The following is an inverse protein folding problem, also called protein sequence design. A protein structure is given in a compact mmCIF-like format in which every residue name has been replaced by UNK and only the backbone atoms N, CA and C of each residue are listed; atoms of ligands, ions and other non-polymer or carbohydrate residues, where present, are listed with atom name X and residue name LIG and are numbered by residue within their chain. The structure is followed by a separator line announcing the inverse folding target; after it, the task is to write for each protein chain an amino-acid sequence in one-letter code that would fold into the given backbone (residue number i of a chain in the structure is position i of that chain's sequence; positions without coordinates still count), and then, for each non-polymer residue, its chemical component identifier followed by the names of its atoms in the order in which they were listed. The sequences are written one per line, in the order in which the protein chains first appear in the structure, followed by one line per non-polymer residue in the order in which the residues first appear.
data_IF_933649516957
#
_entry.id   IF_933649516957
#
_cell.length_a   1.000
_cell.length_b   1.000
_cell.length_c   1.000
_cell.angle_alpha   90.00
_cell.angle_beta   90.00
_cell.angle_gamma   90.00
#
_symmetry.space_group_name_H-M   'P 1'
#
loop_
_entity.id
_entity.type
_entity.pdbx_description
1 polymer ?
#
# COMPACT_ATOMS: atom_id res chain seq x y z
N UNK A 1 20.48 -25.92 -7.87
CA UNK A 1 19.32 -25.52 -7.91
C UNK A 1 19.12 -26.77 -6.40
N UNK A 2 18.91 -26.49 -4.95
CA UNK A 2 18.08 -27.31 -4.39
C UNK A 2 17.56 -26.36 -3.30
N UNK A 3 15.94 -26.45 -3.22
CA UNK A 3 14.97 -25.71 -2.30
C UNK A 3 15.08 -26.14 -1.70
N UNK A 4 14.94 -25.53 0.05
CA UNK A 4 15.42 -26.19 1.42
C UNK A 4 13.61 -26.20 1.48
N UNK A 5 13.29 -27.26 2.01
CA UNK A 5 12.09 -26.74 2.49
C UNK A 5 12.50 -27.66 4.22
N UNK A 6 12.15 -27.06 5.32
CA UNK A 6 11.91 -26.75 6.45
C UNK A 6 11.24 -27.77 7.34
N UNK A 7 11.01 -28.77 7.83
CA UNK A 7 10.03 -29.56 8.41
C UNK A 7 9.74 -29.07 9.99
N UNK A 8 8.23 -29.58 10.72
CA UNK A 8 8.07 -29.16 12.14
C UNK A 8 7.98 -28.36 12.82
N UNK A 9 6.68 -27.34 12.84
CA UNK A 9 6.27 -26.95 13.50
C UNK A 9 5.69 -25.08 13.33
N UNK A 10 4.37 -24.94 13.83
CA UNK A 10 3.64 -23.79 13.16
C UNK A 10 4.29 -22.55 13.26
N UNK A 11 5.48 -22.17 12.82
CA UNK A 11 6.27 -20.99 12.85
C UNK A 11 5.41 -20.13 11.49
N UNK A 12 4.79 -19.45 11.75
CA UNK A 12 4.36 -18.05 10.25
C UNK A 12 5.43 -17.97 9.41
N UNK A 13 5.49 -18.63 8.71
CA UNK A 13 6.77 -18.67 7.69
C UNK A 13 6.86 -17.05 7.10
N UNK A 14 7.57 -16.55 7.60
CA UNK A 14 7.94 -15.03 7.49
C UNK A 14 9.12 -15.06 6.46
N UNK A 15 9.97 -14.30 5.52
CA UNK A 15 10.88 -13.48 5.07
C UNK A 15 11.96 -13.67 6.15
N UNK A 16 11.65 -13.24 7.06
CA UNK A 16 12.38 -12.58 8.35
C UNK A 16 13.81 -13.88 8.13
N UNK A 17 13.39 -15.12 8.64
CA UNK A 17 14.57 -16.05 9.09
C UNK A 17 15.36 -16.12 7.91
N UNK A 18 15.02 -16.44 6.43
CA UNK A 18 15.75 -16.28 5.78
C UNK A 18 16.75 -15.14 5.17
N UNK A 19 15.83 -13.69 5.31
CA UNK A 19 16.32 -13.01 5.28
C UNK A 19 17.42 -12.50 6.41
N UNK A 20 17.66 -12.48 7.76
CA UNK A 20 18.76 -12.57 8.20
C UNK A 20 19.52 -13.76 8.33
N UNK A 21 19.56 -14.83 7.89
CA UNK A 21 20.16 -15.68 7.59
C UNK A 21 21.22 -15.31 6.59
N UNK A 22 20.70 -14.36 5.20
CA UNK A 22 21.21 -13.61 4.13
C UNK A 22 22.18 -12.52 4.50
N UNK A 23 21.50 -11.67 5.30
CA UNK A 23 22.25 -10.68 5.86
C UNK A 23 23.39 -11.05 6.82
N UNK A 24 23.37 -11.92 7.64
CA UNK A 24 24.42 -12.28 8.34
C UNK A 24 25.81 -12.90 7.54
N UNK A 25 25.61 -13.14 6.29
CA UNK A 25 26.43 -13.62 5.46
C UNK A 25 27.07 -12.65 4.49
N UNK A 26 26.85 -11.16 4.81
CA UNK A 26 27.07 -10.03 3.63
C UNK A 26 26.50 -10.05 2.41
N UNK A 27 25.12 -10.37 2.92
CA UNK A 27 24.24 -10.25 1.01
C UNK A 27 23.16 -9.44 1.15
N UNK A 28 23.29 -8.68 0.15
CA UNK A 28 21.55 -7.90 -0.32
C UNK A 28 20.77 -8.85 -0.66
N UNK A 29 19.71 -8.50 0.02
CA UNK A 29 18.23 -8.71 0.08
C UNK A 29 17.07 -8.38 -0.40
N UNK A 30 16.43 -8.17 -1.87
CA UNK A 30 14.90 -7.98 -2.01
C UNK A 30 14.10 -9.40 -1.59
N UNK A 31 13.33 -8.71 -1.16
CA UNK A 31 11.96 -9.41 -0.18
C UNK A 31 10.63 -8.85 -0.92
N UNK A 32 9.93 -9.79 -1.54
CA UNK A 32 8.83 -9.61 -1.61
C UNK A 32 7.75 -9.06 -0.65
N UNK A 33 6.84 -7.99 -0.53
CA UNK A 33 5.71 -7.61 0.25
C UNK A 33 4.57 -9.11 0.83
N UNK A 34 4.06 -9.39 2.04
CA UNK A 34 4.58 -8.46 3.12
C UNK A 34 6.43 -8.58 3.24
N UNK A 35 7.31 -7.99 3.83
CA UNK A 35 8.77 -8.65 3.88
C UNK A 35 8.72 -9.25 5.79
N UNK A 36 7.87 -8.59 6.27
CA UNK A 36 7.93 -9.51 8.13
C UNK A 36 6.18 -9.07 8.25
N UNK A 37 5.56 -9.48 9.63
CA UNK A 37 4.38 -9.33 9.86
C UNK A 37 4.47 -8.46 11.35
N UNK A 38 5.99 -8.32 11.89
CA UNK A 38 5.67 -7.43 13.01
C UNK A 38 6.84 -6.58 12.86
N UNK A 39 6.24 -5.47 13.78
CA UNK A 39 6.67 -3.94 13.55
C UNK A 39 8.87 -4.60 14.25
N UNK A 40 8.90 -5.16 15.48
CA UNK A 40 10.31 -5.54 15.71
C UNK A 40 11.11 -6.25 15.19
N UNK A 41 10.62 -7.08 14.24
CA UNK A 41 10.86 -7.77 12.89
C UNK A 41 11.56 -6.76 12.00
N UNK A 42 10.86 -5.89 11.40
CA UNK A 42 11.50 -5.03 10.64
C UNK A 42 12.79 -4.05 11.31
N UNK A 43 12.69 -3.47 12.21
CA UNK A 43 13.70 -2.52 12.96
C UNK A 43 14.78 -3.71 13.61
N UNK A 44 15.16 -4.95 13.36
CA UNK A 44 15.94 -5.71 13.37
C UNK A 44 16.65 -6.02 12.38
N UNK A 45 15.84 -5.91 11.32
CA UNK A 45 15.91 -6.41 9.88
C UNK A 45 16.96 -5.29 9.18
N UNK A 46 16.24 -4.31 9.78
CA UNK A 46 17.08 -2.97 9.31
C UNK A 46 18.46 -2.51 9.88
N UNK A 47 18.32 -2.84 11.54
CA UNK A 47 19.86 -2.90 12.19
C UNK A 47 20.71 -3.53 11.75
N UNK A 48 20.21 -5.02 11.18
CA UNK A 48 21.26 -5.78 10.70
C UNK A 48 21.60 -5.63 9.37
N UNK A 49 20.95 -5.25 8.58
CA UNK A 49 21.37 -4.35 7.58
C UNK A 49 22.46 -3.12 7.24
N UNK A 50 22.25 -2.61 8.22
CA UNK A 50 23.07 -1.87 8.54
C UNK A 50 24.81 -2.08 9.15
N UNK A 51 24.34 -2.88 10.12
CA UNK A 51 25.58 -3.88 10.80
C UNK A 51 26.61 -4.61 9.57
N UNK A 52 25.74 -5.20 8.93
CA UNK A 52 26.65 -5.77 7.77
C UNK A 52 26.77 -5.27 6.62
N UNK A 53 26.22 -3.65 6.37
CA UNK A 53 26.57 -3.12 5.57
C UNK A 53 26.19 -3.44 3.65
N UNK A 54 24.68 -4.00 3.72
CA UNK A 54 24.14 -4.98 2.90
C UNK A 54 22.98 -3.70 2.62
N UNK A 55 22.33 -3.95 1.58
CA UNK A 55 20.85 -3.56 0.90
C UNK A 55 19.87 -4.83 1.54
N UNK A 56 19.10 -4.40 2.02
CA UNK A 56 17.52 -5.24 2.30
C UNK A 56 16.32 -4.29 2.04
N UNK A 57 15.94 -4.41 0.72
CA UNK A 57 14.86 -3.82 -0.14
C UNK A 57 13.80 -5.02 -0.17
N UNK A 58 12.68 -3.83 0.20
CA UNK A 58 11.16 -4.94 0.01
C UNK A 58 10.38 -4.28 -1.27
N UNK A 59 10.23 -4.88 -2.17
CA UNK A 59 9.78 -5.12 -3.12
C UNK A 59 8.22 -4.45 -3.48
N UNK A 60 7.99 -3.22 -3.56
CA UNK A 60 7.23 -2.25 -3.66
C UNK A 60 6.67 -2.44 -5.05
N UNK A 61 6.61 -3.23 -5.96
CA UNK A 61 6.29 -2.81 -7.60
C UNK A 61 5.07 -1.62 -7.81
N UNK A 62 4.50 -1.54 -6.94
CA UNK A 62 3.51 -0.34 -7.32
C UNK A 62 4.05 1.14 -7.36
N UNK A 63 4.98 1.31 -6.86
CA UNK A 63 6.45 2.59 -7.34
C UNK A 63 6.75 2.47 -8.25
N UNK A 64 6.80 1.80 -8.92
CA UNK A 64 7.43 1.20 -10.73
C UNK A 64 6.40 1.56 -11.81
N UNK A 65 5.01 0.79 -11.38
CA UNK A 65 4.25 1.34 -12.09
C UNK A 65 4.15 2.83 -12.83
N UNK A 66 4.10 3.06 -14.43
CA UNK A 66 4.35 4.50 -14.65
C UNK A 66 3.52 5.19 -14.36
N UNK A 67 1.81 5.43 -14.10
CA UNK A 67 1.40 5.54 -13.79
C UNK A 67 1.69 6.14 -12.51
N UNK A 68 1.97 5.64 -11.45
CA UNK A 68 2.60 6.15 -10.44
C UNK A 68 3.57 6.54 -9.95
N UNK A 69 4.85 6.63 -10.77
CA UNK A 69 6.12 6.63 -10.98
C UNK A 69 5.49 8.07 -11.10
N UNK A 70 4.73 8.40 -12.09
CA UNK A 70 4.39 9.69 -13.00
C UNK A 70 4.11 10.71 -11.98
N UNK A 71 2.75 10.32 -11.04
CA UNK A 71 2.20 10.71 -9.72
C UNK A 71 3.23 10.96 -8.68
N UNK A 72 3.98 10.07 -8.68
CA UNK A 72 5.11 10.58 -7.58
C UNK A 72 6.07 11.88 -8.28
N UNK A 73 6.09 11.81 -9.70
CA UNK A 73 7.51 13.02 -9.74
C UNK A 73 6.29 14.24 -9.61
N UNK A 74 5.60 14.15 -9.83
CA UNK A 74 4.26 15.30 -10.13
C UNK A 74 4.38 15.88 -8.73
N UNK A 75 4.05 15.11 -7.88
CA UNK A 75 3.39 15.12 -6.63
C UNK A 75 4.98 15.65 -5.81
N UNK A 76 6.09 15.63 -5.78
CA UNK A 76 7.36 15.94 -5.30
C UNK A 76 8.08 17.37 -6.36
N UNK A 77 7.45 17.32 -7.43
CA UNK A 77 7.87 18.48 -8.10
C UNK A 77 6.90 19.89 -8.34
N UNK A 78 6.05 19.35 -8.40
CA UNK A 78 5.13 20.74 -9.20
C UNK A 78 3.77 20.52 -8.26
N UNK A 79 3.39 19.90 -7.34
CA UNK A 79 1.84 20.14 -6.82
C UNK A 79 1.43 20.88 -5.62
N UNK A 80 3.36 20.53 -4.93
CA UNK A 80 2.68 21.45 -3.73
C UNK A 80 2.72 20.21 -2.36
N UNK A 81 1.81 20.61 -1.42
CA UNK A 81 1.58 20.19 0.00
C UNK A 81 0.62 19.31 0.26
N UNK A 82 0.93 17.82 0.60
CA UNK A 82 -0.08 17.20 0.59
C UNK A 82 -1.46 17.85 1.52
N UNK A 83 -2.67 17.43 1.09
CA UNK A 83 -4.01 17.89 1.75
C UNK A 83 -4.81 16.77 2.12
N UNK A 84 -5.30 16.24 0.98
CA UNK A 84 -5.89 14.75 1.30
C UNK A 84 -5.46 13.78 0.16
N UNK A 85 -4.97 12.53 0.58
CA UNK A 85 -5.12 11.48 -0.17
C UNK A 85 -6.43 10.21 0.25
N UNK A 86 -6.49 9.74 -1.04
CA UNK A 86 -7.66 8.91 -1.06
C UNK A 86 -7.14 7.72 -1.48
N UNK A 87 -7.30 6.35 -1.42
CA UNK A 87 -7.32 5.11 -2.55
C UNK A 87 -8.60 4.48 -2.33
N UNK A 88 -9.09 3.50 -3.19
CA UNK A 88 -9.67 2.58 -2.96
C UNK A 88 -9.06 1.35 -3.92
N UNK A 89 -9.07 0.10 -3.37
CA UNK A 89 -7.90 -1.01 -4.18
C UNK A 89 -9.46 -2.16 -3.54
N UNK A 90 -10.01 -2.83 -4.84
CA UNK A 90 -10.48 -3.80 -4.62
C UNK A 90 -10.66 -4.67 -5.75
N UNK A 91 -10.71 -6.06 -4.67
CA UNK A 91 -10.92 -7.23 -5.53
C UNK A 91 -12.02 -8.17 -5.78
N UNK A 92 -12.12 -8.83 -6.72
CA UNK A 92 -13.32 -9.68 -7.27
C UNK A 92 -13.51 -10.73 -6.00
N UNK A 93 -14.73 -11.28 -5.57
CA UNK A 93 -15.07 -12.11 -4.03
C UNK A 93 -14.42 -13.07 -4.92
N UNK A 94 -13.88 -13.54 -5.99
CA UNK A 94 -13.61 -15.09 -6.49
C UNK A 94 -11.95 -15.25 -6.24
N UNK A 95 -11.50 -13.87 -5.92
CA UNK A 95 -10.08 -13.95 -5.41
C UNK A 95 -10.27 -15.06 -4.04
N UNK A 96 -10.99 -14.96 -2.90
CA UNK A 96 -11.33 -14.68 -1.83
C UNK A 96 -10.83 -17.31 -1.89
N UNK A 97 -12.32 -17.30 -3.14
CA UNK A 97 -11.42 -18.96 -3.47
C UNK A 97 -10.52 -19.35 -3.44
N UNK A 98 -9.02 -18.12 -4.00
CA UNK A 98 -7.80 -18.64 -4.06
C UNK A 98 -7.10 -18.58 -2.49
N UNK A 99 -7.65 -17.24 -1.99
CA UNK A 99 -6.77 -17.19 -0.62
C UNK A 99 -7.64 -17.49 0.45
N UNK A 100 -8.52 -18.46 0.39
CA UNK A 100 -9.05 -19.06 1.82
C UNK A 100 -8.27 -19.56 2.76
N UNK A 101 -7.02 -20.38 2.14
CA UNK A 101 -5.86 -21.02 3.01
C UNK A 101 -5.52 -20.01 4.13
N UNK A 102 -5.39 -18.51 3.70
CA UNK A 102 -4.50 -17.98 4.22
C UNK A 102 -5.21 -16.46 4.54
N UNK A 103 -6.23 -16.08 4.07
CA UNK A 103 -6.91 -14.69 4.53
C UNK A 103 -7.39 -14.84 5.87
N UNK A 104 -7.40 -13.63 6.31
CA UNK A 104 -7.64 -13.58 8.02
C UNK A 104 -7.13 -14.04 8.86
N UNK A 105 -6.02 -15.14 8.35
CA UNK A 105 -4.92 -16.04 9.48
C UNK A 105 -4.42 -15.99 9.42
N UNK A 106 -3.74 -15.78 8.13
CA UNK A 106 -1.94 -15.57 7.86
C UNK A 106 -1.90 -14.08 7.54
N UNK A 107 -2.51 -13.10 6.72
CA UNK A 107 -2.62 -11.40 6.62
C UNK A 107 -4.14 -11.19 6.35
N UNK A 108 -4.11 -10.10 7.20
CA UNK A 108 -5.61 -9.49 7.02
C UNK A 108 -5.68 -8.71 5.70
N UNK A 109 -6.45 -8.29 4.81
CA UNK A 109 -6.80 -7.49 4.03
C UNK A 109 -6.34 -5.97 4.16
N UNK A 110 -6.18 -5.44 4.98
CA UNK A 110 -5.19 -4.14 4.99
C UNK A 110 -3.92 -4.73 4.74
N UNK A 111 -3.01 -5.25 5.00
CA UNK A 111 -1.73 -5.39 4.86
C UNK A 111 -1.35 -6.04 3.49
N UNK A 112 -2.55 -6.79 2.58
CA UNK A 112 -2.59 -7.10 1.28
C UNK A 112 -2.63 -6.45 0.87
N UNK A 113 -3.91 -5.63 0.59
CA UNK A 113 -3.99 -4.57 -0.57
C UNK A 113 -3.44 -2.99 0.12
N UNK A 114 -4.37 -2.10 1.53
CA UNK A 114 -4.16 -0.98 1.67
C UNK A 114 -2.57 -0.66 1.84
N UNK A 115 -1.59 -1.86 1.94
CA UNK A 115 -0.06 -1.43 2.55
C UNK A 115 0.51 -0.93 0.78
N UNK A 116 -0.61 -0.97 -0.61
CA UNK A 116 0.35 -0.84 -1.60
C UNK A 116 0.35 0.50 -1.80
N UNK A 117 -1.07 0.88 -1.47
CA UNK A 117 -1.27 2.55 -1.39
C UNK A 117 -1.12 3.39 -0.06
N UNK A 118 -0.79 2.95 0.90
CA UNK A 118 -0.04 3.83 2.02
C UNK A 118 1.35 3.63 1.53
N UNK A 119 2.50 2.82 1.24
CA UNK A 119 3.64 3.06 0.46
C UNK A 119 3.81 3.96 -0.30
N UNK A 120 2.98 3.61 -1.56
CA UNK A 120 2.70 4.77 -2.78
C UNK A 120 2.41 6.06 -2.18
N UNK A 121 1.54 6.70 -1.29
CA UNK A 121 1.59 7.77 -0.13
C UNK A 121 2.65 8.21 0.17
N UNK A 122 3.48 7.69 0.96
CA UNK A 122 4.85 7.80 1.61
C UNK A 122 5.75 8.20 0.69
N UNK A 123 5.87 7.09 -0.32
CA UNK A 123 6.48 7.74 -1.66
C UNK A 123 6.71 9.02 -2.12
N UNK A 124 5.25 9.71 -2.05
CA UNK A 124 4.96 10.87 -2.78
C UNK A 124 5.04 12.08 -1.52
N UNK A 125 5.46 11.67 -0.34
CA UNK A 125 5.56 12.92 0.87
C UNK A 125 7.04 12.53 1.25
N UNK A 126 7.56 14.35 1.14
CA UNK A 126 8.47 14.25 2.14
C UNK A 126 8.58 14.93 3.22
N UNK A 127 8.84 14.88 4.31
CA UNK A 127 8.93 14.93 6.00
C UNK A 127 7.53 15.04 6.58
N UNK A 128 6.45 14.13 5.65
CA UNK A 128 5.13 13.69 6.67
C UNK A 128 4.80 12.68 7.15
N UNK A 129 4.77 12.78 8.41
CA UNK A 129 4.41 11.77 9.29
C UNK A 129 3.03 11.12 9.90
N UNK A 130 2.52 9.90 9.58
CA UNK A 130 1.56 9.50 10.35
C UNK A 130 1.55 9.25 11.16
N UNK A 131 0.00 9.83 12.13
CA UNK A 131 0.21 10.14 13.40
C UNK A 131 -0.75 9.53 14.11
N UNK A 132 -1.92 9.49 13.64
CA UNK A 132 -3.04 8.89 14.25
C UNK A 132 -3.96 8.06 12.98
N UNK A 133 -4.11 6.94 13.38
CA UNK A 133 -4.40 6.12 12.71
C UNK A 133 -6.26 5.39 13.30
N UNK A 134 -7.45 5.44 12.34
CA UNK A 134 -8.55 4.85 12.92
C UNK A 134 -8.79 3.92 11.75
N UNK A 135 -9.24 2.87 12.22
CA UNK A 135 -9.65 1.66 11.25
C UNK A 135 -11.00 0.84 11.80
N UNK A 136 -11.63 1.26 10.78
CA UNK A 136 -13.03 0.92 10.67
C UNK A 136 -13.56 -0.38 9.72
N UNK A 137 -13.98 -1.67 9.99
CA UNK A 137 -14.17 -3.03 9.02
C UNK A 137 -15.55 -3.32 9.23
N UNK A 138 -15.79 -4.11 7.91
CA UNK A 138 -16.69 -4.90 7.72
C UNK A 138 -17.13 -6.43 7.77
N UNK A 139 -17.36 -7.21 8.30
CA UNK A 139 -17.15 -8.69 7.96
C UNK A 139 -18.87 -9.50 7.63
N UNK A 140 -18.45 -10.87 7.10
CA UNK A 140 -19.54 -11.66 6.64
C UNK A 140 -19.47 -12.35 5.14
N UNK A 141 -19.13 -11.34 4.21
CA UNK A 141 -18.96 -11.96 2.98
C UNK A 141 -17.84 -13.31 2.93
N UNK A 142 -16.69 -12.79 3.03
CA UNK A 142 -15.22 -13.48 3.36
C UNK A 142 -15.38 -15.10 3.88
N UNK A 143 -16.20 -14.51 5.65
CA UNK A 143 -16.75 -16.20 6.23
C UNK A 143 -17.99 -17.08 5.66
N UNK A 144 -19.12 -16.14 4.83
CA UNK A 144 -19.78 -17.04 3.97
C UNK A 144 -19.26 -17.52 2.96
N UNK A 145 -17.78 -17.48 2.28
CA UNK A 145 -17.01 -18.20 1.18
C UNK A 145 -16.55 -19.11 2.03
N UNK A 146 -16.37 -19.40 3.72
CA UNK A 146 -15.79 -19.93 4.53
C UNK A 146 -13.99 -19.09 4.63
N UNK A 147 -13.87 -18.18 4.65
CA UNK A 147 -12.62 -17.62 5.31
C UNK A 147 -12.35 -17.97 6.94
N UNK A 148 -11.77 -17.75 7.02
CA UNK A 148 -11.65 -17.57 9.01
C UNK A 148 -12.67 -16.43 9.52
N UNK A 149 -13.05 -16.84 10.40
CA UNK A 149 -14.23 -15.93 11.59
C UNK A 149 -13.11 -14.62 11.89
N UNK A 150 -13.67 -13.47 11.47
CA UNK A 150 -13.19 -12.05 12.14
C UNK A 150 -12.51 -11.79 10.59
N UNK A 151 -12.57 -12.44 9.67
CA UNK A 151 -12.21 -11.89 8.06
C UNK A 151 -12.61 -10.79 7.58
N UNK A 152 -11.51 -9.60 7.38
CA UNK A 152 -12.75 -8.77 6.96
C UNK A 152 -13.05 -8.81 5.24
N UNK A 153 -13.79 -7.64 5.27
CA UNK A 153 -14.65 -7.89 3.65
C UNK A 153 -14.07 -6.65 3.17
N UNK A 154 -14.29 -5.60 3.71
CA UNK A 154 -14.07 -4.61 3.85
C UNK A 154 -13.14 -3.47 4.88
N UNK A 155 -11.81 -2.88 4.84
CA UNK A 155 -11.80 -2.21 5.78
C UNK A 155 -11.00 -0.70 5.77
N UNK A 156 -11.45 0.26 6.12
CA UNK A 156 -10.80 1.85 5.64
C UNK A 156 -10.08 1.93 6.51
N UNK A 157 -9.01 2.68 6.91
CA UNK A 157 -8.15 3.54 7.30
C UNK A 157 -8.53 5.04 7.23
N UNK A 158 -8.56 5.78 8.25
CA UNK A 158 -8.75 7.25 8.68
C UNK A 158 -7.43 7.64 9.07
N UNK A 159 -6.23 8.15 8.40
CA UNK A 159 -5.12 8.68 9.04
C UNK A 159 -5.01 10.08 8.77
N UNK A 160 -4.63 10.50 10.33
CA UNK A 160 -3.87 12.12 10.43
C UNK A 160 -2.53 12.14 10.05
N UNK A 161 -2.06 12.84 8.65
CA UNK A 161 -0.41 13.09 8.63
C UNK A 161 -0.25 14.73 9.04
N UNK A 162 0.86 14.62 9.15
CA UNK A 162 1.03 15.84 9.99
C UNK A 162 2.70 16.47 9.68
N UNK A 163 2.80 17.10 9.37
CA UNK A 163 4.52 17.96 8.52
C UNK A 163 4.76 19.28 9.44
N UNK A 164 5.58 19.51 10.24
CA UNK A 164 5.83 21.29 10.32
C UNK A 164 4.29 22.15 10.46
N UNK A 165 3.42 21.83 11.23
CA UNK A 165 2.23 23.00 11.80
C UNK A 165 1.46 22.09 11.01
N UNK A 166 1.80 21.75 9.54
CA UNK A 166 0.23 21.39 8.61
C UNK A 166 0.19 19.83 8.90
N UNK A 167 -0.76 19.55 8.37
CA UNK A 167 -2.41 18.29 8.39
C UNK A 167 -2.96 18.39 7.26
N UNK A 168 -2.97 17.00 7.29
CA UNK A 168 -3.40 16.19 5.56
C UNK A 168 -4.23 14.91 6.56
N UNK A 169 -5.19 14.63 5.79
CA UNK A 169 -6.06 13.28 5.32
C UNK A 169 -6.16 12.14 4.92
N UNK A 170 -5.54 11.11 5.23
CA UNK A 170 -5.41 10.29 3.99
C UNK A 170 -6.82 8.95 4.60
N UNK A 171 -7.14 8.69 3.38
CA UNK A 171 -8.30 7.83 3.66
C UNK A 171 -7.62 6.57 2.73
N UNK A 172 -7.76 5.51 3.47
CA UNK A 172 -7.14 3.97 2.78
C UNK A 172 -8.23 2.80 2.85
N UNK A 173 -9.01 2.81 1.40
CA UNK A 173 -9.97 1.29 1.47
C UNK A 173 -9.68 0.27 1.03
N UNK A 174 -9.27 -1.12 1.48
CA UNK A 174 -9.39 -2.41 0.74
C UNK A 174 -10.36 -2.87 0.93
N UNK A 175 -10.90 -3.81 0.07
CA UNK A 175 -12.16 -4.39 0.03
C UNK A 175 -12.24 -6.10 -1.04
N UNK A 176 -12.30 -6.99 -0.74
CA UNK A 176 -12.73 -8.41 -1.55
C UNK A 176 -14.11 -8.03 -2.02
N UNK A 177 -15.50 -7.19 -1.86
CA UNK A 177 -16.74 -7.37 -1.76
C UNK A 177 -16.96 -7.19 -3.43
N UNK A 178 -16.04 -6.63 -4.11
CA UNK A 178 -16.17 -6.61 -6.09
C UNK A 178 -17.15 -7.79 -6.55
N UNK A 179 -17.95 -7.48 -7.15
CA UNK A 179 -18.21 -8.39 -8.02
C UNK A 179 -17.46 -9.98 -8.59
N UNK A 180 -18.07 -11.09 -8.88
CA UNK A 180 -17.30 -12.26 -9.20
C UNK A 180 -16.87 -11.79 -10.59
N UNK A 181 -17.87 -10.98 -11.35
CA UNK A 181 -17.46 -10.99 -13.12
C UNK A 181 -17.11 -9.30 -13.42
N UNK A 182 -16.49 -8.95 -12.44
CA UNK A 182 -16.12 -7.31 -12.53
C UNK A 182 -15.08 -6.69 -13.69
N UNK A 183 -14.49 -7.71 -14.53
CA UNK A 183 -13.82 -7.59 -15.73
C UNK A 183 -12.69 -7.45 -15.70
N UNK A 184 -12.36 -6.83 -14.11
CA UNK A 184 -10.50 -6.81 -13.58
C UNK A 184 -10.28 -7.91 -12.36
N UNK A 185 -9.20 -7.91 -12.21
CA UNK A 185 -8.72 -8.62 -11.25
C UNK A 185 -8.61 -8.04 -10.15
N UNK A 186 -7.89 -6.73 -10.19
CA UNK A 186 -8.25 -5.33 -9.22
C UNK A 186 -8.69 -4.48 -9.92
N UNK A 187 -9.59 -3.66 -8.71
CA UNK A 187 -9.83 -2.64 -9.54
C UNK A 187 -9.40 -1.53 -7.81
N UNK A 188 -8.39 -0.15 -8.98
CA UNK A 188 -7.59 0.53 -8.08
C UNK A 188 -7.45 1.78 -8.55
N UNK A 189 -7.51 2.90 -7.90
CA UNK A 189 -7.22 4.55 -7.97
C UNK A 189 -6.98 4.70 -6.39
N UNK A 190 -6.36 5.91 -6.82
CA UNK A 190 -5.82 6.76 -6.06
C UNK A 190 -5.95 8.39 -6.21
N UNK A 191 -6.62 9.33 -5.32
CA UNK A 191 -6.97 10.53 -5.17
C UNK A 191 -5.63 11.40 -4.76
N UNK A 192 -4.69 12.48 -4.84
CA UNK A 192 -4.06 13.04 -4.48
C UNK A 192 -4.79 14.78 -4.53
N UNK A 193 -4.61 15.40 -3.24
CA UNK A 193 -4.99 16.54 -3.27
C UNK A 193 -4.25 17.62 -2.70
N UNK A 194 -3.52 18.58 -3.21
CA UNK A 194 -2.42 19.46 -2.67
C UNK A 194 -2.79 20.75 -2.26
N UNK A 195 -2.59 21.25 -1.54
CA UNK A 195 -2.43 22.61 -1.00
C UNK A 195 -1.24 23.81 -1.55
N UNK A 196 -1.44 24.44 -1.95
CA UNK A 196 -0.57 25.71 -2.30
C UNK A 196 -0.82 26.95 -1.43
N UNK A 197 -0.30 28.13 -0.94
CA UNK A 197 -0.22 28.71 -0.81
C UNK A 197 -1.62 30.08 -1.14
N UNK A 198 -1.70 30.11 -2.35
CA UNK A 198 -2.50 30.62 -3.49
C UNK A 198 -3.83 30.01 -3.54
N UNK A 199 -4.03 29.15 -2.80
CA UNK A 199 -5.48 28.72 -2.82
C UNK A 199 -5.65 28.08 -4.07
N UNK A 200 -4.76 27.87 -4.75
CA UNK A 200 -4.27 26.53 -5.58
C UNK A 200 -4.71 24.94 -5.55
N UNK A 201 -5.84 24.26 -6.07
CA UNK A 201 -5.10 22.96 -5.55
C UNK A 201 -5.10 22.04 -6.59
N UNK A 202 -4.28 21.09 -6.91
CA UNK A 202 -4.10 20.41 -7.71
C UNK A 202 -4.34 18.62 -7.57
N UNK A 203 -4.80 18.20 -8.51
CA UNK A 203 -5.01 16.86 -8.35
C UNK A 203 -4.50 15.77 -9.30
N UNK A 204 -4.03 14.47 -8.67
CA UNK A 204 -3.78 13.08 -9.32
C UNK A 204 -4.78 12.27 -9.33
N UNK A 205 -5.52 11.54 -10.17
CA UNK A 205 -6.44 10.87 -10.26
C UNK A 205 -5.51 9.23 -10.99
N UNK A 206 -4.72 8.63 -10.65
CA UNK A 206 -4.60 7.50 -11.48
C UNK A 206 -5.45 6.17 -11.31
N UNK A 207 -5.82 5.90 -12.11
CA UNK A 207 -6.93 4.72 -11.87
C UNK A 207 -6.44 3.50 -12.97
N UNK A 208 -6.59 2.63 -12.64
CA UNK A 208 -6.07 0.75 -13.14
C UNK A 208 -7.21 0.09 -13.38
N UNK A 209 -8.09 0.46 -14.39
CA UNK A 209 -8.98 -0.98 -14.34
C UNK A 209 -8.64 -1.25 -15.97
N UNK A 210 -7.92 -2.77 -15.43
CA UNK A 210 -7.51 -3.50 -16.34
C UNK A 210 -8.08 -3.56 -17.84
N UNK A 211 -7.65 -3.28 -18.98
CA UNK A 211 -7.77 -3.47 -20.12
C UNK A 211 -7.11 -2.40 -21.25
N UNK A 212 -6.89 -1.35 -20.80
CA UNK A 212 -6.21 -0.25 -21.21
C UNK A 212 -5.14 0.92 -20.55
N UNK A 213 -4.48 1.73 -21.04
CA UNK A 213 -3.18 2.17 -20.64
C UNK A 213 -3.55 2.91 -19.49
N UNK A 214 -3.44 3.70 -18.32
CA UNK A 214 -3.52 3.74 -16.99
C UNK A 214 -3.52 5.77 -17.28
N UNK A 215 -5.02 6.14 -17.01
CA UNK A 215 -5.06 7.99 -17.65
C UNK A 215 -4.89 9.14 -16.36
N UNK A 216 -4.23 9.59 -16.38
CA UNK A 216 -3.75 10.68 -14.92
C UNK A 216 -4.54 11.98 -15.84
N UNK A 217 -5.45 12.49 -14.87
CA UNK A 217 -6.13 13.46 -15.13
C UNK A 217 -5.84 15.06 -14.05
N UNK A 218 -5.23 16.14 -14.63
CA UNK A 218 -5.11 17.36 -13.53
C UNK A 218 -6.11 18.15 -13.77
N UNK A 219 -6.51 18.26 -13.05
CA UNK A 219 -7.44 19.78 -12.22
C UNK A 219 -6.89 20.94 -12.16
N UNK A 220 -6.47 21.66 -12.72
CA UNK A 220 -6.44 23.15 -11.50
C UNK A 220 -6.90 24.31 -11.86
N UNK A 221 -7.81 24.51 -11.01
CA UNK A 221 -8.40 25.91 -11.05
C UNK A 221 -7.59 27.04 -11.35
N UNK A 222 -7.55 27.36 -12.54
CA UNK A 222 -7.33 28.67 -13.38
C UNK A 222 -8.29 29.54 -13.41
N UNK A 223 -8.17 31.20 -12.48
CA UNK A 223 -8.81 32.02 -12.80
C UNK A 223 -8.76 32.71 -14.61
N UNK A 224 -9.18 32.46 -14.88
CA UNK A 224 -9.55 33.27 -16.47
C UNK A 224 -9.06 34.76 -16.24
N UNK A 225 -7.58 35.62 -16.47
CA UNK A 225 -7.96 36.59 -16.73
C UNK A 225 -8.44 36.99 -18.10
N UNK A 226 -9.49 37.68 -17.92
CA UNK A 226 -9.83 38.74 -18.97
C UNK A 226 -8.66 39.59 -18.97
N UNK A 227 -8.82 39.98 -20.48
CA UNK A 227 -7.56 41.34 -20.87
C UNK A 227 -8.31 42.53 -20.83
#
# INVERSE_FOLDING_TARGET
MRGIASPSSRRIRTYFDVAMYAVERGHHVLITKPAVKLLRHHVELLQMSRNHSVFVDVEHHKRFDPAHADARHRAKTSLGDLNYFYNYMSQPKSQLETFKAWAGRESDISHYLNSHHVDVCVSMVDGWVPRVVRASASEGIAEGLGCMKGTEDTITLMVEWQREGKRATGIYTASWTAPRFAGVHSNQSFHWQTWHPDAKSASIKPSEATTSQPTIRVSSSGTTCST
#
